data_IF_313471989672
#
_entry.id   IF_313471989672
#
_cell.length_a   1.000
_cell.length_b   1.000
_cell.length_c   1.000
_cell.angle_alpha   90.00
_cell.angle_beta   90.00
_cell.angle_gamma   90.00
#
_symmetry.space_group_name_H-M   'P 1'
#
loop_
_entity.id
_entity.type
_entity.pdbx_description
1 polymer ?
#
# COMPACT_ATOMS: atom_id res chain seq x y z
N UNK A 1 -0.56 6.48 1.69
CA UNK A 1 -2.05 6.02 1.12
C UNK A 1 -3.42 6.83 1.73
N UNK A 2 -4.36 6.35 1.06
CA UNK A 2 -5.35 7.24 1.07
C UNK A 2 -6.32 8.24 0.05
N UNK A 3 -7.30 8.77 0.52
CA UNK A 3 -7.51 9.75 -0.35
C UNK A 3 -9.39 10.21 0.33
N UNK A 4 -10.21 10.60 -0.43
CA UNK A 4 -11.37 10.60 -0.56
C UNK A 4 -12.63 9.06 -0.59
N UNK A 5 -13.44 9.19 -0.32
CA UNK A 5 -14.23 7.92 0.11
C UNK A 5 -15.06 7.86 -1.03
N UNK A 6 -14.82 9.73 -1.58
CA UNK A 6 -16.02 9.52 -3.07
C UNK A 6 -15.14 9.12 -4.22
N UNK A 7 -14.04 9.57 -4.32
CA UNK A 7 -13.04 9.22 -5.04
C UNK A 7 -12.85 7.84 -5.72
N UNK A 8 -13.01 7.24 -4.29
CA UNK A 8 -12.82 5.69 -4.47
C UNK A 8 -14.00 4.70 -4.96
N UNK A 9 -15.19 5.47 -4.34
CA UNK A 9 -16.26 5.06 -5.47
C UNK A 9 -16.51 5.24 -6.84
N UNK A 10 -15.96 6.48 -7.25
CA UNK A 10 -16.30 6.88 -8.66
C UNK A 10 -15.41 5.96 -9.61
N UNK A 11 -14.02 6.22 -8.85
CA UNK A 11 -13.01 5.20 -9.61
C UNK A 11 -13.82 3.91 -9.69
N UNK A 12 -14.16 3.54 -8.66
CA UNK A 12 -14.42 2.22 -8.66
C UNK A 12 -15.79 1.39 -10.26
N UNK A 13 -16.47 2.63 -10.04
CA UNK A 13 -17.63 3.32 -11.51
C UNK A 13 -17.57 3.24 -12.83
N UNK A 14 -15.56 3.33 -12.89
CA UNK A 14 -15.24 3.32 -14.30
C UNK A 14 -14.95 1.95 -14.29
N UNK A 15 -15.36 0.78 -13.72
CA UNK A 15 -14.85 -0.28 -13.92
C UNK A 15 -16.21 -1.40 -13.57
N UNK A 16 -17.18 -1.11 -13.13
CA UNK A 16 -18.73 -1.74 -12.69
C UNK A 16 -19.38 -1.07 -13.54
N UNK A 17 -20.56 -1.80 -13.56
CA UNK A 17 -21.73 -0.87 -14.21
C UNK A 17 -22.45 0.07 -13.13
N UNK A 18 -22.77 -0.83 -12.33
CA UNK A 18 -23.59 -0.25 -11.00
C UNK A 18 -23.53 -1.08 -9.90
N UNK A 19 -23.66 -0.45 -8.09
CA UNK A 19 -23.81 -1.27 -7.51
C UNK A 19 -23.12 -0.67 -6.61
N UNK A 20 -23.19 -1.65 -4.67
CA UNK A 20 -22.34 -0.82 -3.88
C UNK A 20 -20.61 -0.87 -3.59
N UNK A 21 -19.66 -0.13 -3.40
CA UNK A 21 -18.52 0.13 -3.72
C UNK A 21 -18.06 -0.36 -2.15
N UNK A 22 -18.85 0.25 -1.43
CA UNK A 22 -18.44 -0.08 0.13
C UNK A 22 -19.19 0.32 1.18
N UNK A 23 -19.38 -0.47 2.50
CA UNK A 23 -20.57 0.10 3.45
C UNK A 23 -19.65 0.59 4.68
N UNK A 24 -20.06 1.67 4.73
CA UNK A 24 -20.07 2.56 6.52
C UNK A 24 -20.72 2.26 7.44
N UNK A 25 -20.41 1.84 8.84
CA UNK A 25 -21.00 1.45 9.97
C UNK A 25 -20.46 3.00 10.79
N UNK A 26 -21.34 3.77 11.72
CA UNK A 26 -21.32 5.19 12.28
C UNK A 26 -21.25 4.18 13.90
N UNK A 27 -20.55 4.83 14.91
CA UNK A 27 -20.40 4.70 16.01
C UNK A 27 -22.59 4.47 16.74
N UNK A 28 -23.35 5.27 15.85
CA UNK A 28 -24.64 4.37 16.62
C UNK A 28 -25.12 3.09 15.81
N UNK A 29 -24.51 2.47 15.10
CA UNK A 29 -25.08 1.13 14.52
C UNK A 29 -25.38 0.93 13.43
N UNK A 30 -25.81 2.40 13.33
CA UNK A 30 -26.21 2.61 11.49
C UNK A 30 -25.33 1.56 10.46
N UNK A 31 -25.85 1.65 9.35
CA UNK A 31 -24.59 0.74 8.17
C UNK A 31 -25.76 1.29 6.85
N UNK A 32 -24.68 2.31 6.17
CA UNK A 32 -25.19 2.70 4.97
C UNK A 32 -23.93 2.41 3.76
N UNK A 33 -24.81 1.76 2.69
CA UNK A 33 -24.33 1.57 1.52
C UNK A 33 -23.83 2.28 0.80
N UNK A 34 -22.42 2.25 0.43
CA UNK A 34 -22.11 3.67 -0.84
C UNK A 34 -21.89 3.08 -1.68
N UNK A 35 -21.95 3.85 -2.92
CA UNK A 35 -21.88 2.49 -4.54
C UNK A 35 -21.81 2.97 -5.32
N UNK A 36 -21.96 3.04 -7.22
CA UNK A 36 -21.70 4.19 -8.13
C UNK A 36 -22.82 3.81 -8.48
N UNK A 37 -23.74 4.54 -9.14
CA UNK A 37 -25.22 4.31 -9.84
C UNK A 37 -25.47 4.66 -10.91
N UNK A 38 -23.72 5.31 -11.60
CA UNK A 38 -23.62 5.56 -13.17
C UNK A 38 -23.52 4.27 -13.98
N UNK A 39 -24.39 3.77 -14.95
CA UNK A 39 -23.78 2.34 -15.90
C UNK A 39 -22.55 2.46 -16.21
N UNK A 40 -21.88 3.72 -17.05
CA UNK A 40 -21.32 3.93 -17.86
C UNK A 40 -19.66 3.11 -17.17
N UNK A 41 -19.41 2.19 -18.09
CA UNK A 41 -17.89 1.54 -17.44
C UNK A 41 -17.67 2.34 -18.91
N UNK A 42 -15.95 2.56 -18.38
CA UNK A 42 -14.74 3.50 -18.79
C UNK A 42 -13.92 2.50 -19.49
N UNK A 43 -13.84 1.08 -18.94
CA UNK A 43 -12.93 0.28 -19.47
C UNK A 43 -13.50 -1.34 -18.58
N UNK A 44 -13.89 -2.07 -19.84
CA UNK A 44 -14.40 -3.29 -19.76
C UNK A 44 -13.56 -4.68 -19.78
N UNK A 45 -12.21 -4.64 -20.08
CA UNK A 45 -11.29 -5.32 -20.76
C UNK A 45 -10.17 -5.65 -18.80
N UNK A 46 -9.57 -6.86 -19.01
CA UNK A 46 -8.84 -7.04 -18.02
C UNK A 46 -8.01 -6.19 -17.12
N UNK A 47 -8.15 -6.56 -15.94
CA UNK A 47 -7.85 -5.24 -15.15
C UNK A 47 -6.90 -6.09 -13.95
N UNK A 48 -5.53 -5.54 -14.01
CA UNK A 48 -4.71 -5.92 -12.54
C UNK A 48 -4.74 -4.53 -11.32
N UNK A 49 -4.50 -4.88 -10.41
CA UNK A 49 -4.31 -3.61 -9.14
C UNK A 49 -3.36 -3.74 -8.39
N UNK A 50 -2.20 -3.47 -8.65
CA UNK A 50 -0.87 -3.37 -7.63
C UNK A 50 -1.06 -2.52 -6.90
N UNK A 51 -0.89 -3.26 -5.54
CA UNK A 51 -0.52 -2.90 -4.01
C UNK A 51 0.09 -2.90 -2.91
N UNK A 52 0.65 -2.15 -2.43
CA UNK A 52 1.90 -2.82 -1.54
C UNK A 52 1.38 -2.24 0.19
N UNK A 53 2.16 -2.63 1.22
CA UNK A 53 2.50 -2.24 2.18
C UNK A 53 1.63 -0.91 2.50
N UNK A 54 2.12 0.35 1.92
CA UNK A 54 1.76 1.73 2.04
C UNK A 54 0.15 1.78 1.71
N UNK A 55 -0.26 0.84 0.88
CA UNK A 55 -1.75 1.10 0.22
C UNK A 55 -2.53 0.94 1.60
N UNK A 56 -3.03 2.22 1.82
CA UNK A 56 -4.22 2.62 2.74
C UNK A 56 -5.89 3.14 2.45
N UNK A 57 -6.57 2.94 3.23
CA UNK A 57 -7.78 3.31 2.91
C UNK A 57 -8.57 3.52 1.76
N UNK A 58 -8.42 4.48 1.27
CA UNK A 58 -8.89 4.27 -0.07
C UNK A 58 -8.83 3.54 -1.36
N UNK A 59 -7.55 3.52 -1.11
CA UNK A 59 -6.70 2.85 -1.73
C UNK A 59 -7.41 1.01 -1.54
N UNK A 60 -7.41 0.67 -0.46
CA UNK A 60 -7.94 -0.70 -0.16
C UNK A 60 -9.88 -0.93 -0.58
N UNK A 61 -10.28 0.17 -0.39
CA UNK A 61 -11.97 0.19 -1.08
C UNK A 61 -11.50 -0.13 -2.33
N UNK A 62 -10.99 0.63 -3.15
CA UNK A 62 -10.68 0.31 -4.49
C UNK A 62 -10.25 -1.12 -4.97
N UNK A 63 -9.34 -1.66 -3.98
CA UNK A 63 -8.62 -2.71 -4.77
C UNK A 63 -9.61 -3.80 -3.99
N UNK A 64 -9.91 -3.77 -2.81
CA UNK A 64 -11.07 -4.51 -2.17
C UNK A 64 -12.47 -4.90 -3.01
N UNK A 65 -13.16 -3.66 -3.66
CA UNK A 65 -14.30 -3.79 -4.76
C UNK A 65 -13.73 -4.74 -6.27
N UNK A 66 -12.60 -4.19 -6.27
CA UNK A 66 -12.08 -4.84 -7.63
C UNK A 66 -12.43 -6.18 -7.51
N UNK A 67 -11.68 -6.77 -6.26
CA UNK A 67 -11.71 -8.28 -6.11
C UNK A 67 -12.70 -8.86 -5.55
N UNK A 68 -13.46 -8.31 -5.07
CA UNK A 68 -14.71 -8.68 -4.37
C UNK A 68 -15.83 -9.16 -5.30
N UNK A 69 -15.89 -7.77 -6.45
CA UNK A 69 -16.67 -8.46 -7.47
C UNK A 69 -15.84 -8.87 -8.71
N UNK A 70 -15.23 -9.65 -8.38
CA UNK A 70 -14.37 -10.58 -9.64
C UNK A 70 -14.43 -10.00 -11.04
N UNK A 71 -13.58 -8.06 -10.49
CA UNK A 71 -13.65 -7.69 -11.95
C UNK A 71 -11.99 -7.33 -12.50
N UNK A 72 -11.22 -7.38 -11.27
CA UNK A 72 -9.90 -7.83 -11.75
C UNK A 72 -8.70 -8.48 -10.62
N UNK A 73 -7.64 -8.55 -10.92
CA UNK A 73 -6.94 -9.23 -9.74
C UNK A 73 -5.91 -8.35 -9.20
N UNK A 74 -5.78 -8.38 -7.33
CA UNK A 74 -5.20 -8.08 -6.98
C UNK A 74 -3.54 -7.98 -7.05
N UNK A 75 -2.71 -7.58 -7.16
CA UNK A 75 -1.44 -7.97 -7.01
C UNK A 75 -0.33 -7.49 -6.08
N UNK A 76 0.49 -8.15 -5.69
CA UNK A 76 1.93 -7.54 -4.61
C UNK A 76 2.04 -7.90 -3.35
N UNK A 77 2.03 -6.87 -2.63
CA UNK A 77 2.15 -6.95 -0.62
C UNK A 77 0.38 -6.72 -0.31
N UNK A 78 0.06 -7.39 0.89
CA UNK A 78 -0.83 -6.93 1.63
C UNK A 78 -0.60 -5.67 2.05
N UNK A 79 -2.23 -5.09 1.80
CA UNK A 79 -2.22 -3.21 2.32
C UNK A 79 -2.08 -3.02 3.69
N UNK A 80 -2.13 -2.25 3.74
CA UNK A 80 -2.13 -1.26 5.51
C UNK A 80 -2.57 -1.91 6.52
N UNK A 81 -3.96 -2.09 6.11
CA UNK A 81 -5.22 -2.91 6.84
C UNK A 81 -6.28 -1.73 7.51
N UNK A 82 -6.22 -0.37 7.23
CA UNK A 82 -6.78 0.95 7.93
C UNK A 82 -8.14 0.77 7.80
N UNK A 83 -9.45 0.67 8.44
CA UNK A 83 -10.44 0.24 7.92
C UNK A 83 -11.48 1.19 8.93
N UNK A 84 -10.98 2.40 9.12
CA UNK A 84 -11.89 3.87 9.85
C UNK A 84 -11.86 4.88 8.87
N UNK A 85 -12.94 5.28 9.27
CA UNK A 85 -13.43 6.60 8.65
C UNK A 85 -13.07 7.89 9.98
N UNK A 86 -12.55 8.68 9.79
CA UNK A 86 -12.01 10.12 10.17
C UNK A 86 -12.53 11.85 9.76
N UNK A 87 -12.96 12.23 10.47
CA UNK A 87 -13.83 13.28 10.40
C UNK A 87 -13.21 14.71 11.10
N UNK A 88 -12.34 15.45 10.24
CA UNK A 88 -11.83 16.70 11.30
C UNK A 88 -12.58 17.80 11.26
N UNK A 89 -13.23 17.97 12.50
CA UNK A 89 -14.07 18.88 13.26
C UNK A 89 -13.45 20.10 14.08
N UNK A 90 -13.86 21.05 13.08
CA UNK A 90 -13.15 22.49 13.69
C UNK A 90 -14.06 23.26 14.85
N UNK A 91 -13.05 23.32 15.79
CA UNK A 91 -13.28 23.89 16.95
C UNK A 91 -13.68 25.41 17.31
N UNK A 92 -13.48 26.23 15.75
CA UNK A 92 -14.22 27.48 16.12
C UNK A 92 -15.39 27.76 15.73
N UNK A 93 -16.20 26.82 15.45
CA UNK A 93 -17.55 26.79 15.18
C UNK A 93 -18.42 27.05 16.22
N UNK A 94 -17.71 26.99 17.59
CA UNK A 94 -18.98 27.25 19.02
C UNK A 94 -18.06 27.51 19.79
N UNK A 95 -18.76 28.94 20.02
CA UNK A 95 -18.94 29.77 19.31
C UNK A 95 -18.05 30.04 18.45
N UNK A 96 -18.65 31.28 17.33
CA UNK A 96 -17.62 31.52 16.19
C UNK A 96 -17.14 32.99 16.17
N UNK A 97 -15.62 32.45 16.76
CA UNK A 97 -14.44 33.52 17.16
C UNK A 97 -14.39 34.01 16.15
N UNK A 98 -14.97 35.11 16.35
CA UNK A 98 -14.02 36.34 15.20
C UNK A 98 -12.50 36.64 15.98
N UNK A 99 -11.74 35.94 15.75
CA UNK A 99 -10.49 36.07 16.69
C UNK A 99 -9.63 34.98 16.21
N UNK A 100 -9.62 34.82 17.74
CA UNK A 100 -8.76 33.07 17.86
C UNK A 100 -9.20 31.69 17.36
N UNK A 101 -7.95 31.42 16.57
CA UNK A 101 -7.89 30.20 15.81
C UNK A 101 -8.03 28.75 17.20
N UNK A 102 -8.19 27.81 17.25
CA UNK A 102 -8.65 27.21 18.14
C UNK A 102 -8.08 25.72 17.36
N UNK A 103 -8.08 25.63 16.12
CA UNK A 103 -7.33 24.35 15.25
C UNK A 103 -8.58 23.31 15.06
N UNK A 104 -8.21 22.11 15.08
CA UNK A 104 -9.25 21.14 14.23
C UNK A 104 -8.58 20.18 15.13
N UNK A 105 -10.21 19.51 15.47
CA UNK A 105 -9.32 17.34 15.80
C UNK A 105 -10.28 16.46 15.12
N UNK A 106 -9.03 15.62 14.84
CA UNK A 106 -9.25 14.19 13.33
C UNK A 106 -10.01 13.29 14.61
N UNK A 107 -10.82 13.04 14.42
CA UNK A 107 -11.59 12.02 15.47
C UNK A 107 -12.50 10.92 14.16
N UNK A 108 -12.12 9.60 14.56
CA UNK A 108 -12.50 8.34 13.94
C UNK A 108 -14.25 8.51 14.44
N UNK A 109 -15.20 8.11 13.26
CA UNK A 109 -16.72 8.46 13.61
C UNK A 109 -17.25 7.15 12.57
N UNK A 110 -16.31 6.22 11.88
CA UNK A 110 -17.33 5.02 11.97
C UNK A 110 -15.97 3.95 11.55
N UNK A 111 -16.66 2.73 10.93
CA UNK A 111 -15.85 1.42 10.47
C UNK A 111 -16.40 1.96 8.64
N UNK A 112 -15.62 1.52 8.00
CA UNK A 112 -15.66 0.92 6.56
C UNK A 112 -15.57 -0.63 6.18
N UNK A 113 -16.59 -1.04 5.39
CA UNK A 113 -16.30 -2.84 5.17
C UNK A 113 -16.63 -2.84 3.86
N UNK A 114 -15.72 -4.03 3.12
CA UNK A 114 -16.14 -4.23 2.00
C UNK A 114 -17.52 -4.97 1.53
N UNK A 115 -18.07 -5.05 0.07
CA UNK A 115 -18.97 -5.19 -0.18
C UNK A 115 -19.34 -7.11 0.29
N UNK A 116 -18.11 -7.57 0.48
CA UNK A 116 -18.40 -9.12 1.31
C UNK A 116 -18.78 -8.97 2.63
N UNK A 117 -18.79 -7.70 2.96
CA UNK A 117 -19.10 -7.47 4.57
C UNK A 117 -17.74 -7.73 5.45
N UNK A 118 -16.58 -7.85 5.08
CA UNK A 118 -15.56 -7.94 5.46
C UNK A 118 -14.90 -6.58 5.70
N UNK A 119 -14.37 -6.43 6.84
CA UNK A 119 -13.36 -5.08 6.92
C UNK A 119 -12.00 -5.48 6.49
N UNK A 120 -11.57 -3.66 6.47
CA UNK A 120 -10.39 -4.20 5.92
C UNK A 120 -9.20 -3.79 6.90
N UNK A 121 -9.78 -3.54 8.63
CA UNK A 121 -8.76 -3.47 9.77
C UNK A 121 -8.14 -4.54 10.26
N UNK A 122 -6.89 -3.96 10.35
CA UNK A 122 -5.39 -4.77 10.76
C UNK A 122 -5.23 -5.67 9.23
N UNK A 123 -6.21 -6.21 8.65
CA UNK A 123 -5.71 -7.54 7.74
C UNK A 123 -5.52 -7.25 6.45
N UNK A 124 -6.26 -5.74 5.96
CA UNK A 124 -5.92 -5.10 4.82
C UNK A 124 -6.54 -5.53 3.52
N UNK A 125 -6.38 -5.66 2.32
CA UNK A 125 -6.25 -6.25 1.24
C UNK A 125 -5.26 -7.16 1.00
N UNK A 126 -5.69 -8.63 0.53
CA UNK A 126 -4.70 -9.86 0.15
C UNK A 126 -4.84 -10.17 -0.96
N UNK A 127 -3.54 -9.76 -1.22
CA UNK A 127 -3.39 -9.90 -2.75
C UNK A 127 -3.50 -11.63 -3.54
N UNK A 128 -4.30 -11.88 -4.72
CA UNK A 128 -4.23 -12.87 -5.40
C UNK A 128 -2.99 -13.42 -6.27
N UNK A 129 -1.58 -12.67 -6.29
CA UNK A 129 -1.06 -13.08 -6.23
C UNK A 129 -0.05 -12.46 -5.64
N UNK A 130 0.80 -12.84 -4.38
CA UNK A 130 1.70 -12.28 -3.65
C UNK A 130 2.77 -11.75 -3.99
N UNK A 131 3.54 -10.54 -4.03
CA UNK A 131 4.86 -10.40 -3.86
C UNK A 131 5.72 -10.46 -2.57
N UNK A 132 6.91 -10.64 -2.80
CA UNK A 132 7.97 -10.61 -1.33
C UNK A 132 8.14 -9.55 -0.92
N UNK A 133 7.46 -10.14 0.47
CA UNK A 133 6.93 -8.52 1.45
C UNK A 133 7.70 -7.95 1.77
N UNK A 134 8.42 -6.46 1.96
CA UNK A 134 9.57 -6.14 2.34
C UNK A 134 9.39 -5.82 3.48
N UNK A 135 7.88 -5.41 4.13
CA UNK A 135 7.97 -5.20 5.54
C UNK A 135 6.73 -6.09 5.96
N UNK A 136 6.62 -6.59 7.53
CA UNK A 136 5.64 -7.44 7.75
C UNK A 136 4.39 -6.78 8.38
N UNK A 137 3.27 -6.89 8.47
CA UNK A 137 1.85 -6.71 9.15
C UNK A 137 2.34 -6.40 10.65
N UNK A 138 3.05 -7.02 11.40
CA UNK A 138 3.43 -6.92 12.85
C UNK A 138 4.40 -5.88 13.00
N UNK A 139 4.51 -5.12 11.94
CA UNK A 139 5.87 -4.35 12.17
C UNK A 139 5.71 -2.73 11.01
N UNK A 140 4.75 -2.87 10.27
CA UNK A 140 4.15 -1.76 9.72
C UNK A 140 2.60 -1.74 9.43
N UNK A 141 1.54 -1.07 10.07
CA UNK A 141 0.41 -1.40 9.40
C UNK A 141 -0.41 -0.94 10.40
N UNK A 142 -1.69 -0.65 10.03
CA UNK A 142 -3.16 -0.55 11.25
C UNK A 142 -3.04 -1.05 12.84
N UNK A 143 -2.26 -2.66 12.23
CA UNK A 143 -2.32 -3.99 13.08
C UNK A 143 -1.19 -3.33 14.67
N UNK A 144 -0.41 -2.69 14.33
CA UNK A 144 0.81 -2.03 14.72
C UNK A 144 0.71 -0.59 16.02
N UNK A 145 -0.62 -0.24 16.06
CA UNK A 145 -1.13 0.97 16.49
C UNK A 145 -1.77 0.69 17.89
N UNK A 146 -1.86 0.81 19.27
CA UNK A 146 -1.62 0.22 20.57
C UNK A 146 -3.24 0.10 20.55
N UNK A 147 -4.06 1.07 20.13
CA UNK A 147 -5.43 1.49 20.33
C UNK A 147 -6.05 1.29 18.62
N UNK A 148 -5.61 0.42 17.63
CA UNK A 148 -6.31 0.15 16.82
C UNK A 148 -7.64 -0.70 16.81
N UNK A 149 -9.20 -0.16 16.86
CA UNK A 149 -9.93 -1.04 16.41
C UNK A 149 -9.64 -2.28 16.01
N UNK A 150 -10.52 -3.44 16.90
CA UNK A 150 -10.03 -4.41 16.30
C UNK A 150 -11.15 -5.15 15.14
N UNK A 151 -10.50 -5.93 13.86
CA UNK A 151 -11.19 -6.53 13.17
C UNK A 151 -12.88 -6.99 13.20
N UNK A 152 -13.44 -6.68 12.53
CA UNK A 152 -14.57 -6.75 12.16
C UNK A 152 -15.49 -7.06 10.89
N UNK A 153 -16.97 -7.69 11.08
CA UNK A 153 -17.69 -8.16 9.89
C UNK A 153 -18.96 -8.09 10.04
N UNK A 154 -19.64 -7.45 8.92
CA UNK A 154 -21.08 -7.45 9.07
C UNK A 154 -21.75 -8.35 7.62
N UNK A 155 -23.07 -8.28 7.67
CA UNK A 155 -23.36 -8.79 6.15
C UNK A 155 -22.82 -8.15 4.83
N UNK A 156 -23.01 -9.13 3.71
CA UNK A 156 -22.51 -8.81 2.73
C UNK A 156 -23.84 -8.24 1.87
N UNK A 157 -23.21 -6.89 1.14
CA UNK A 157 -23.72 -6.02 0.51
C UNK A 157 -24.29 -7.00 -1.17
N UNK A 158 -25.63 -7.50 -1.36
CA UNK A 158 -25.83 -7.79 -2.30
C UNK A 158 -25.19 -6.92 -3.38
N UNK A 159 -24.70 -7.69 -4.48
CA UNK A 159 -24.12 -6.94 -5.69
C UNK A 159 -23.79 -7.79 -6.37
N UNK A 160 -23.42 -7.47 -7.60
CA UNK A 160 -23.22 -8.12 -9.27
C UNK A 160 -21.83 -8.86 -9.18
N UNK A 161 -21.40 -10.08 -9.48
CA UNK A 161 -20.67 -11.11 -9.70
C UNK A 161 -19.92 -10.87 -11.06
N UNK A 162 -19.12 -10.15 -11.44
CA UNK A 162 -18.54 -10.18 -13.66
C UNK A 162 -17.95 -11.63 -13.48
N UNK A 163 -17.13 -12.35 -12.35
CA UNK A 163 -16.31 -13.36 -12.58
C UNK A 163 -15.71 -14.11 -11.37
N UNK A 164 -15.11 -15.16 -11.95
CA UNK A 164 -14.78 -15.89 -10.95
C UNK A 164 -12.83 -16.26 -11.52
N UNK A 165 -12.12 -15.45 -10.36
CA UNK A 165 -10.34 -15.63 -11.08
C UNK A 165 -9.66 -16.88 -10.20
N UNK A 166 -10.50 -17.29 -9.39
CA UNK A 166 -9.92 -18.72 -8.06
C UNK A 166 -10.02 -19.86 -8.83
N UNK A 167 -10.29 -20.17 -10.39
CA UNK A 167 -9.71 -21.21 -11.10
C UNK A 167 -8.56 -20.95 -11.90
N UNK A 168 -8.40 -20.07 -12.08
CA UNK A 168 -7.05 -19.38 -12.83
C UNK A 168 -5.67 -19.36 -11.80
N UNK A 169 -6.40 -19.05 -10.66
CA UNK A 169 -4.94 -18.35 -9.42
C UNK A 169 -3.93 -19.51 -10.01
N UNK A 170 -4.34 -20.92 -9.75
CA UNK A 170 -3.15 -22.09 -9.70
C UNK A 170 -2.48 -21.59 -10.72
N UNK A 171 -2.85 -21.41 -11.96
CA UNK A 171 -2.01 -21.44 -13.32
C UNK A 171 -1.26 -20.18 -13.34
N UNK A 172 -2.08 -19.39 -13.14
CA UNK A 172 -1.22 -18.02 -12.33
C UNK A 172 0.24 -17.42 -11.64
N UNK A 173 -0.29 -18.39 -11.17
CA UNK A 173 1.02 -18.61 -9.80
C UNK A 173 1.86 -19.78 -10.17
N UNK A 174 2.08 -20.65 -11.00
CA UNK A 174 2.81 -21.21 -11.89
C UNK A 174 3.82 -20.19 -12.79
N UNK A 175 3.23 -19.83 -13.78
CA UNK A 175 3.70 -19.04 -14.29
C UNK A 175 4.27 -17.86 -13.75
N UNK A 176 3.76 -17.18 -12.93
CA UNK A 176 4.67 -15.90 -12.18
C UNK A 176 5.74 -16.40 -11.69
N UNK A 177 5.72 -18.01 -10.69
CA UNK A 177 6.89 -18.29 -9.98
C UNK A 177 7.70 -19.17 -11.64
N UNK A 178 7.42 -19.35 -12.10
CA UNK A 178 8.20 -19.51 -13.88
C UNK A 178 8.87 -18.15 -13.85
N UNK A 179 8.25 -17.20 -14.31
CA UNK A 179 8.85 -15.62 -14.40
C UNK A 179 10.16 -15.73 -13.48
N UNK A 180 9.61 -15.13 -12.82
CA UNK A 180 10.51 -14.58 -11.34
C UNK A 180 11.83 -15.58 -11.13
N UNK A 181 11.63 -16.70 -11.55
CA UNK A 181 12.85 -17.86 -11.05
C UNK A 181 14.07 -18.00 -12.25
N UNK A 182 14.00 -16.83 -13.37
CA UNK A 182 14.59 -16.59 -14.19
C UNK A 182 15.05 -14.44 -14.54
N UNK A 183 14.10 -13.53 -13.92
CA UNK A 183 14.13 -12.64 -13.79
C UNK A 183 15.02 -11.92 -12.70
N UNK A 184 16.57 -11.10 -13.03
CA UNK A 184 17.18 -10.95 -12.23
C UNK A 184 17.00 -9.47 -11.30
N UNK A 185 15.92 -8.84 -11.49
CA UNK A 185 15.24 -7.41 -11.13
C UNK A 185 14.68 -8.53 -9.55
N UNK A 186 14.03 -8.88 -10.15
CA UNK A 186 13.24 -9.72 -8.92
C UNK A 186 14.09 -10.68 -7.86
N UNK A 187 14.78 -11.56 -8.62
CA UNK A 187 15.87 -12.40 -7.92
C UNK A 187 16.67 -11.22 -6.57
N UNK A 188 16.98 -10.05 -7.55
CA UNK A 188 17.90 -9.01 -6.66
C UNK A 188 16.95 -8.73 -5.33
N UNK A 189 15.87 -8.26 -5.73
CA UNK A 189 14.57 -8.02 -4.89
C UNK A 189 14.29 -8.96 -3.42
N UNK A 190 14.43 -10.10 -4.08
CA UNK A 190 14.21 -11.29 -2.94
C UNK A 190 15.29 -11.41 -1.81
N UNK A 191 16.73 -11.08 -2.51
CA UNK A 191 18.24 -11.04 -1.63
C UNK A 191 17.78 -9.95 -0.50
N UNK A 192 17.36 -8.60 -1.77
CA UNK A 192 17.69 -7.17 -0.99
C UNK A 192 16.37 -7.35 0.19
N UNK A 193 15.24 -8.04 0.25
CA UNK A 193 14.10 -8.69 1.22
C UNK A 193 14.86 -9.07 2.19
N UNK A 194 15.76 -10.27 1.39
CA UNK A 194 16.12 -11.51 3.01
C UNK A 194 17.26 -10.71 4.04
N UNK A 195 18.11 -9.99 3.07
CA UNK A 195 19.00 -8.92 3.64
C UNK A 195 18.51 -7.99 4.82
N UNK A 196 17.36 -7.29 4.31
CA UNK A 196 16.65 -6.27 5.35
C UNK A 196 16.34 -7.01 6.36
N UNK A 197 15.96 -8.42 6.42
CA UNK A 197 15.14 -9.44 7.59
C UNK A 197 16.12 -9.41 8.14
N UNK A 198 17.38 -9.85 7.54
CA UNK A 198 18.48 -10.11 8.66
C UNK A 198 19.39 -8.85 9.23
N UNK A 199 19.52 -8.00 8.73
CA UNK A 199 19.53 -6.72 9.31
C UNK A 199 18.95 -6.57 10.17
N UNK A 200 17.34 -6.12 10.22
CA UNK A 200 16.66 -5.87 11.18
C UNK A 200 16.40 -6.71 12.58
N UNK A 201 16.97 -8.01 12.41
CA UNK A 201 16.75 -8.89 13.20
C UNK A 201 17.86 -8.43 14.40
N UNK A 202 18.68 -7.74 13.48
CA UNK A 202 20.07 -7.19 14.81
C UNK A 202 19.45 -5.88 15.23
N UNK A 203 19.56 -6.09 16.71
CA UNK A 203 19.31 -4.96 18.00
C UNK A 203 20.36 -4.02 18.28
N UNK A 204 21.69 -4.46 17.22
CA UNK A 204 22.53 -3.44 17.39
C UNK A 204 23.16 -3.25 16.03
N UNK A 205 23.90 -2.12 16.68
CA UNK A 205 24.53 -1.08 15.12
C UNK A 205 26.37 -1.09 15.89
N UNK A 206 27.75 -1.46 15.31
CA UNK A 206 28.73 -1.97 15.34
C UNK A 206 29.50 0.03 15.40
N UNK A 207 30.04 0.22 16.44
CA UNK A 207 30.65 1.41 16.45
C UNK A 207 31.99 1.45 16.25
N UNK A 208 32.52 0.32 15.84
CA UNK A 208 33.33 0.22 15.06
C UNK A 208 33.52 0.56 13.67
N UNK A 209 34.33 1.83 13.35
CA UNK A 209 34.94 2.58 12.01
C UNK A 209 34.83 1.07 10.89
N UNK A 210 35.92 0.39 10.87
CA UNK A 210 36.17 -0.32 10.26
C UNK A 210 35.10 -1.12 9.42
N UNK A 211 33.91 -1.71 10.61
CA UNK A 211 33.48 -2.68 10.22
C UNK A 211 32.25 -1.56 9.09
N UNK A 212 31.99 -0.71 9.32
CA UNK A 212 30.67 0.26 9.10
C UNK A 212 31.03 0.60 7.90
N UNK A 213 32.86 0.58 7.54
CA UNK A 213 33.34 1.51 6.18
C UNK A 213 32.71 0.37 5.44
N UNK A 214 33.82 -1.32 5.65
CA UNK A 214 33.28 -2.73 5.11
C UNK A 214 32.30 -2.74 4.52
N UNK A 215 31.19 -2.13 5.13
CA UNK A 215 29.67 -2.51 5.26
C UNK A 215 29.36 -1.71 4.05
N UNK A 216 29.48 -0.53 4.16
CA UNK A 216 29.43 0.84 3.15
C UNK A 216 29.51 0.09 1.59
N UNK A 217 30.85 -0.24 1.54
CA UNK A 217 31.55 -0.41 0.53
C UNK A 217 31.20 -2.09 -0.09
N UNK A 218 30.87 -2.78 0.42
CA UNK A 218 30.09 -3.84 0.06
C UNK A 218 28.95 -3.62 -0.38
N UNK A 219 28.28 -2.42 0.19
CA UNK A 219 26.70 -2.59 -0.59
C UNK A 219 26.88 -1.61 -1.80
N UNK A 220 27.76 -0.64 -2.11
CA UNK A 220 28.55 0.30 -3.16
C UNK A 220 28.71 -0.46 -4.07
N UNK A 221 29.94 -1.79 -3.97
CA UNK A 221 29.95 -2.29 -4.94
C UNK A 221 28.91 -3.16 -5.25
N UNK A 222 27.73 -3.91 -4.78
CA UNK A 222 26.80 -4.62 -4.75
C UNK A 222 25.92 -3.95 -5.81
N UNK A 223 25.72 -2.33 -5.29
CA UNK A 223 25.03 -1.77 -6.55
C UNK A 223 25.60 -1.26 -7.66
N UNK A 224 26.92 -1.15 -7.63
CA UNK A 224 27.70 -0.61 -8.98
C UNK A 224 27.64 -2.18 -9.64
N UNK A 225 28.23 -3.77 -9.23
CA UNK A 225 28.07 -4.71 -10.10
C UNK A 225 26.54 -5.22 -10.64
N UNK A 226 25.39 -4.33 -9.74
CA UNK A 226 24.13 -4.36 -10.34
C UNK A 226 23.67 -3.74 -11.53
N UNK A 227 24.68 -2.53 -11.09
CA UNK A 227 24.51 -1.12 -12.66
C UNK A 227 25.31 -1.81 -13.66
N UNK A 228 26.22 -2.71 -13.44
CA UNK A 228 27.28 -3.49 -14.87
C UNK A 228 26.20 -4.33 -14.81
N UNK A 229 25.42 -5.05 -14.22
CA UNK A 229 24.75 -6.25 -14.63
C UNK A 229 23.58 -5.80 -15.83
N UNK A 230 23.00 -4.79 -15.43
CA UNK A 230 21.59 -4.28 -15.76
C UNK A 230 22.20 -3.65 -17.39
N UNK A 231 23.36 -3.13 -17.59
CA UNK A 231 24.40 -2.82 -19.10
C UNK A 231 24.19 -3.82 -19.75
N UNK A 232 24.69 -4.68 -19.25
CA UNK A 232 25.04 -6.19 -19.96
C UNK A 232 23.80 -7.00 -20.85
N UNK A 233 22.59 -6.88 -19.55
CA UNK A 233 21.42 -7.29 -19.59
C UNK A 233 20.50 -6.59 -20.66
N UNK A 234 20.92 -5.23 -21.04
CA UNK A 234 20.11 -4.33 -22.09
C UNK A 234 18.68 -3.49 -20.79
N UNK A 235 19.21 -3.60 -19.51
CA UNK A 235 17.84 -3.75 -18.66
C UNK A 235 17.92 -1.82 -18.55
N UNK A 236 17.06 -0.91 -17.92
CA UNK A 236 16.93 0.04 -17.75
C UNK A 236 17.62 0.57 -16.80
N UNK A 237 18.63 1.21 -16.18
CA UNK A 237 19.71 1.63 -15.68
C UNK A 237 18.82 2.40 -13.95
N UNK A 238 19.65 1.94 -13.27
CA UNK A 238 19.06 2.43 -11.97
C UNK A 238 19.20 3.97 -11.70
N UNK A 239 18.50 5.15 -11.60
CA UNK A 239 18.93 5.96 -11.56
C UNK A 239 18.75 6.29 -10.34
N UNK A 240 19.22 5.56 -9.12
CA UNK A 240 19.64 5.63 -7.64
C UNK A 240 21.24 5.07 -7.63
N UNK A 241 21.25 4.53 -8.66
CA UNK A 241 22.73 3.46 -8.54
C UNK A 241 23.76 4.53 -8.26
N UNK A 242 24.11 5.59 -8.27
CA UNK A 242 24.57 6.55 -8.24
C UNK A 242 24.56 7.70 -6.34
N UNK A 243 23.62 7.36 -5.59
CA UNK A 243 23.30 7.60 -4.57
C UNK A 243 23.47 6.81 -3.68
N UNK A 244 24.99 7.09 -3.51
CA UNK A 244 25.89 6.64 -2.23
C UNK A 244 25.19 7.36 -0.96
N UNK A 245 25.07 6.10 0.17
CA UNK A 245 24.46 7.06 1.62
C UNK A 245 25.83 7.25 2.07
N UNK A 246 25.80 8.55 2.14
CA UNK A 246 27.26 9.30 2.76
C UNK A 246 27.05 9.43 4.11
N UNK A 247 26.52 8.93 4.95
CA UNK A 247 25.87 8.59 6.17
C UNK A 247 25.60 9.62 7.16
N UNK A 248 25.21 11.17 5.67
CA UNK A 248 25.19 12.36 6.65
C UNK A 248 23.44 12.35 6.59
N UNK A 249 23.26 12.88 7.26
CA UNK A 249 21.44 13.07 7.84
C UNK A 249 21.03 14.28 6.79
N UNK A 250 20.30 14.49 6.77
CA UNK A 250 19.73 16.06 5.68
C UNK A 250 20.29 17.57 6.39
N UNK A 251 20.29 17.29 7.62
CA UNK A 251 20.85 18.76 8.43
C UNK A 251 22.88 19.07 8.03
N UNK A 252 23.29 17.63 7.77
CA UNK A 252 24.52 17.54 7.50
C UNK A 252 25.18 17.66 6.38
N UNK A 253 24.37 17.40 5.37
CA UNK A 253 24.52 17.50 3.65
C UNK A 253 24.40 19.03 3.15
N UNK A 254 25.40 19.33 2.52
CA UNK A 254 25.75 20.43 1.69
C UNK A 254 24.58 20.73 1.05
N UNK A 255 23.59 21.83 1.04
CA UNK A 255 22.28 22.29 0.80
C UNK A 255 22.37 22.40 -1.15
N UNK A 256 23.56 23.02 -1.38
CA UNK A 256 23.63 23.83 -2.51
C UNK A 256 24.20 22.23 -3.71
N UNK A 257 24.72 21.45 -3.02
CA UNK A 257 24.60 19.69 -3.45
C UNK A 257 23.54 18.89 -3.90
N UNK A 258 22.72 18.95 -2.40
CA UNK A 258 21.26 18.56 -2.54
C UNK A 258 20.36 19.48 -3.39
N UNK A 259 20.30 20.45 -3.46
CA UNK A 259 19.34 21.19 -4.53
C UNK A 259 19.74 20.59 -6.30
N UNK A 260 20.73 20.57 -6.41
CA UNK A 260 21.49 19.76 -7.86
C UNK A 260 21.06 18.53 -7.73
N UNK A 261 20.84 17.86 -7.23
CA UNK A 261 20.29 16.55 -7.18
C UNK A 261 18.84 16.47 -7.40
N UNK A 262 17.99 17.20 -6.41
CA UNK A 262 16.49 17.59 -6.85
C UNK A 262 16.32 18.09 -8.32
N UNK A 263 16.61 18.34 -9.24
CA UNK A 263 16.91 18.87 -10.68
C UNK A 263 17.10 18.14 -12.03
#
# INVERSE_FOLDING_TARGET
GGGSLDEAIELTGLFIEQGPVVQVRESGGRVTVNGDSDPRVAWDGPLGVLINRGSASASEIFAGAIQDYGRGLVIGETSFGKGTVQNIVDLDRWPAAEGQRYGQVKLTIAQFFRVSGSSTQHKGVVPDIAFPASVDATEFGESTYDNALPWTRIAAAPHTQYGNFAPLLPKLQTLHTARIATDKEFQWWEEDVKQFRDEKAKKYISLNEAERVAERQKQDQQRKDRQQIRKQLGLPLDPLAEDSDDGLTGNERDIVKDTAREK
#
